data_IF_806105910909
#
_entry.id   IF_806105910909
#
_cell.length_a   1.000
_cell.length_b   1.000
_cell.length_c   1.000
_cell.angle_alpha   90.00
_cell.angle_beta   90.00
_cell.angle_gamma   90.00
#
_symmetry.space_group_name_H-M   'P 1'
#
loop_
_entity.id
_entity.type
_entity.pdbx_description
1 polymer ?
#
# COMPACT_ATOMS: atom_id res chain seq x y z
N UNK A 1 -81.59 -12.74 -7.19
CA UNK A 1 -81.24 -11.87 -6.67
C UNK A 1 -80.09 -10.78 -6.83
N UNK A 2 -80.70 -9.92 -7.10
CA UNK A 2 -79.47 -8.63 -7.68
C UNK A 2 -78.54 -9.04 -8.77
N UNK A 3 -78.65 -7.23 -9.44
CA UNK A 3 -77.80 -7.31 -10.67
C UNK A 3 -76.54 -6.67 -10.07
N UNK A 4 -75.71 -6.20 -11.20
CA UNK A 4 -74.82 -5.35 -11.25
C UNK A 4 -72.95 -6.20 -11.72
N UNK A 5 -72.46 -5.77 -12.52
CA UNK A 5 -72.47 -4.55 -13.59
C UNK A 5 -71.24 -4.54 -14.58
N UNK A 6 -70.49 -4.95 -15.32
CA UNK A 6 -70.04 -4.03 -16.07
C UNK A 6 -68.51 -3.35 -15.46
N UNK A 7 -67.28 -4.01 -15.92
CA UNK A 7 -66.34 -3.90 -16.76
C UNK A 7 -65.12 -4.57 -17.63
N UNK A 8 -65.31 -4.90 -19.02
CA UNK A 8 -63.98 -4.85 -20.18
C UNK A 8 -62.90 -4.85 -20.20
N UNK A 9 -62.22 -6.03 -20.52
CA UNK A 9 -61.25 -6.42 -21.61
C UNK A 9 -59.99 -5.48 -21.88
N UNK A 10 -59.11 -5.53 -21.40
CA UNK A 10 -58.31 -5.97 -22.77
C UNK A 10 -56.73 -7.02 -22.75
N UNK A 11 -56.62 -7.77 -23.27
CA UNK A 11 -55.87 -8.68 -24.26
C UNK A 11 -54.06 -7.84 -24.39
N UNK A 12 -53.18 -8.71 -24.42
CA UNK A 12 -52.70 -9.92 -25.28
C UNK A 12 -51.30 -9.50 -24.86
N UNK A 13 -50.41 -10.63 -24.28
CA UNK A 13 -49.36 -11.42 -24.93
C UNK A 13 -48.61 -11.07 -25.87
N UNK A 14 -47.02 -11.40 -25.71
CA UNK A 14 -45.98 -11.57 -26.65
C UNK A 14 -45.40 -10.68 -27.32
N UNK A 15 -44.11 -9.80 -26.36
CA UNK A 15 -42.99 -9.36 -27.08
C UNK A 15 -42.31 -10.62 -27.35
N UNK A 16 -41.88 -10.63 -28.92
CA UNK A 16 -40.37 -10.95 -29.54
C UNK A 16 -39.81 -9.84 -29.94
N UNK A 17 -38.60 -9.94 -29.44
CA UNK A 17 -36.91 -9.22 -30.02
C UNK A 17 -36.82 -8.98 -31.02
N UNK A 18 -36.55 -7.65 -31.31
CA UNK A 18 -35.60 -7.11 -32.59
C UNK A 18 -34.35 -6.51 -31.79
N UNK A 19 -33.07 -7.21 -32.29
CA UNK A 19 -31.69 -6.47 -31.58
C UNK A 19 -31.38 -6.14 -33.15
N UNK A 20 -30.99 -4.29 -32.88
CA UNK A 20 -30.15 -3.99 -34.08
C UNK A 20 -29.69 -3.14 -33.39
N UNK A 21 -27.74 -3.38 -34.02
CA UNK A 21 -26.58 -2.59 -33.62
C UNK A 21 -26.54 -1.39 -34.06
N UNK A 22 -26.16 0.17 -33.48
CA UNK A 22 -25.89 0.90 -34.38
C UNK A 22 -24.33 1.35 -33.66
N UNK A 23 -23.64 0.53 -34.14
CA UNK A 23 -22.19 1.81 -34.40
C UNK A 23 -22.37 2.98 -34.26
N UNK A 24 -21.29 4.09 -33.89
CA UNK A 24 -21.69 5.44 -33.92
C UNK A 24 -20.46 5.35 -33.69
N UNK A 25 -19.41 6.33 -34.32
CA UNK A 25 -17.83 6.45 -34.73
C UNK A 25 -18.14 7.40 -33.55
N UNK A 26 -17.35 7.71 -32.91
CA UNK A 26 -16.74 8.75 -31.84
C UNK A 26 -15.25 9.31 -32.22
N UNK A 27 -14.88 9.82 -33.23
CA UNK A 27 -13.64 10.26 -33.65
C UNK A 27 -13.37 11.59 -33.15
N UNK A 28 -13.27 11.52 -31.81
CA UNK A 28 -12.83 12.94 -30.98
C UNK A 28 -11.36 12.46 -30.92
N UNK A 29 -10.84 13.67 -31.88
CA UNK A 29 -8.70 14.07 -31.07
C UNK A 29 -9.27 14.40 -29.51
N UNK A 30 -8.45 13.71 -28.91
CA UNK A 30 -8.10 14.42 -27.11
C UNK A 30 -6.87 15.40 -27.82
N UNK A 31 -7.12 16.62 -27.43
CA UNK A 31 -6.50 17.54 -27.71
C UNK A 31 -6.17 17.57 -26.01
N UNK A 32 -4.24 17.19 -25.71
CA UNK A 32 -4.08 17.38 -24.41
C UNK A 32 -4.22 18.69 -24.28
N UNK A 33 -4.54 19.53 -23.06
CA UNK A 33 -4.17 20.85 -22.28
C UNK A 33 -2.63 20.66 -22.21
N UNK A 34 -1.76 21.20 -22.91
CA UNK A 34 -0.04 21.41 -22.58
C UNK A 34 -0.18 22.73 -21.98
N UNK A 35 -0.21 22.98 -20.89
CA UNK A 35 -0.59 24.45 -19.86
C UNK A 35 1.28 25.39 -20.92
N UNK A 36 0.94 25.81 -21.84
CA UNK A 36 2.15 26.77 -21.92
C UNK A 36 2.56 27.45 -21.09
N UNK A 37 3.92 27.16 -20.97
CA UNK A 37 4.19 28.40 -19.77
C UNK A 37 4.55 29.64 -20.33
N UNK A 38 4.61 30.84 -19.97
CA UNK A 38 4.73 32.31 -20.49
C UNK A 38 6.07 31.86 -20.50
N UNK A 39 6.87 32.06 -21.85
CA UNK A 39 8.27 32.19 -22.39
C UNK A 39 8.38 33.74 -21.82
N UNK A 40 8.99 33.79 -20.34
CA UNK A 40 9.25 35.73 -20.35
C UNK A 40 10.69 35.75 -21.04
N UNK A 41 10.74 37.05 -21.16
CA UNK A 41 11.84 37.06 -22.27
C UNK A 41 12.90 37.58 -21.18
N UNK A 42 14.18 37.23 -21.72
CA UNK A 42 16.01 37.28 -21.55
C UNK A 42 15.68 38.83 -21.00
N UNK A 43 16.34 39.31 -19.70
CA UNK A 43 17.74 39.96 -19.46
C UNK A 43 17.03 41.59 -19.04
N UNK A 44 16.90 41.85 -17.51
CA UNK A 44 17.51 42.58 -17.07
C UNK A 44 18.13 42.09 -16.02
N UNK A 45 19.70 42.61 -15.74
CA UNK A 45 20.42 42.47 -14.58
C UNK A 45 20.23 43.03 -13.70
N UNK A 46 19.67 42.83 -12.72
CA UNK A 46 19.72 42.80 -11.25
C UNK A 46 19.74 42.02 -9.90
N UNK A 47 20.82 42.28 -9.22
CA UNK A 47 21.32 41.83 -8.00
C UNK A 47 20.57 40.82 -7.36
N UNK A 48 20.39 39.30 -7.62
CA UNK A 48 19.38 38.76 -6.26
C UNK A 48 20.31 38.70 -5.27
N UNK A 49 19.67 38.91 -3.95
CA UNK A 49 20.11 38.31 -2.94
C UNK A 49 19.24 37.53 -1.96
N UNK A 50 17.99 37.20 -3.40
CA UNK A 50 16.74 36.04 -2.52
C UNK A 50 16.95 35.04 -3.10
N UNK A 51 17.78 34.13 -2.02
CA UNK A 51 17.51 32.42 -1.83
C UNK A 51 16.41 32.16 -1.86
N UNK A 52 15.47 31.81 -2.66
CA UNK A 52 14.39 30.99 -2.25
C UNK A 52 14.65 29.59 -1.34
N UNK A 53 14.54 30.06 -0.04
CA UNK A 53 14.10 28.94 0.43
C UNK A 53 13.46 27.87 0.01
N UNK A 54 13.41 26.74 -0.92
CA UNK A 54 12.72 25.74 -0.79
C UNK A 54 12.85 24.64 -0.13
N UNK A 55 11.59 24.72 0.97
CA UNK A 55 11.12 23.77 1.97
C UNK A 55 11.24 21.97 1.86
N UNK A 56 12.20 21.38 2.39
CA UNK A 56 12.67 19.89 2.36
C UNK A 56 10.78 19.49 1.73
N UNK A 57 11.41 18.95 -0.10
CA UNK A 57 9.99 18.32 -0.32
C UNK A 57 10.38 16.78 -0.68
N UNK A 58 9.58 16.08 0.80
CA UNK A 58 10.23 15.21 1.37
C UNK A 58 9.04 13.79 -0.04
N UNK A 59 9.33 13.79 -1.20
CA UNK A 59 8.60 13.17 -2.18
C UNK A 59 7.91 11.36 -1.50
N UNK A 60 9.13 10.83 -1.17
CA UNK A 60 8.86 9.52 -0.15
C UNK A 60 7.44 9.01 0.91
N UNK A 61 7.57 10.61 1.81
CA UNK A 61 6.19 10.40 2.52
C UNK A 61 5.16 10.02 1.89
N UNK A 62 4.68 11.13 0.85
CA UNK A 62 3.48 10.91 0.17
C UNK A 62 3.45 9.85 -0.31
N UNK A 63 4.80 8.79 -1.10
CA UNK A 63 4.22 7.72 -1.78
C UNK A 63 3.80 6.52 -0.93
N UNK A 64 4.56 6.68 0.01
CA UNK A 64 4.45 5.73 0.90
C UNK A 64 3.21 5.82 1.43
N UNK A 65 2.54 6.55 1.83
CA UNK A 65 1.32 6.55 2.57
C UNK A 65 0.42 6.40 1.28
N UNK A 66 0.16 6.88 0.10
CA UNK A 66 -0.70 6.28 -1.03
C UNK A 66 -0.41 5.02 -1.20
N UNK A 67 0.66 3.87 -1.10
CA UNK A 67 0.92 3.03 -1.32
C UNK A 67 0.31 2.10 -0.19
N UNK A 68 0.39 2.28 1.43
CA UNK A 68 -0.33 1.76 2.31
C UNK A 68 -1.52 1.64 2.03
N UNK A 69 -2.27 2.74 1.65
CA UNK A 69 -3.88 2.71 1.67
C UNK A 69 -4.05 1.63 0.43
N UNK A 70 -2.81 0.73 -0.23
CA UNK A 70 -3.32 0.05 -0.96
C UNK A 70 -3.19 -1.74 -0.56
N UNK A 71 -1.99 -1.47 0.41
CA UNK A 71 -1.90 -2.89 0.55
C UNK A 71 -2.75 -4.07 1.33
N UNK A 72 -4.16 -3.34 1.91
CA UNK A 72 -5.18 -3.83 2.62
C UNK A 72 -6.25 -4.62 1.10
N UNK A 73 -6.27 -4.01 0.06
CA UNK A 73 -6.89 -4.28 -0.99
C UNK A 73 -6.40 -5.69 -1.87
N UNK A 74 -4.73 -5.55 -2.15
CA UNK A 74 -3.98 -6.31 -2.53
C UNK A 74 -3.90 -8.07 -1.68
N UNK A 75 -4.62 -7.93 -0.31
CA UNK A 75 -4.68 -8.98 0.68
C UNK A 75 -3.38 -9.06 1.82
N UNK A 76 -2.74 -8.25 1.40
CA UNK A 76 -1.58 -8.21 2.34
C UNK A 76 -2.36 -7.03 3.45
N UNK A 77 -1.59 -7.60 4.80
CA UNK A 77 -1.56 -6.95 5.80
C UNK A 77 -0.25 -6.01 6.28
N UNK A 78 -0.23 -4.83 7.05
CA UNK A 78 1.07 -4.37 7.53
C UNK A 78 0.59 -4.17 9.22
N UNK A 79 1.76 -4.50 10.22
CA UNK A 79 1.78 -4.53 11.31
C UNK A 79 2.82 -3.46 11.66
N UNK A 80 2.83 -2.43 12.31
CA UNK A 80 3.37 -1.71 12.55
C UNK A 80 3.57 -0.99 14.11
N UNK A 81 5.19 -1.47 14.70
CA UNK A 81 5.09 -0.84 16.22
C UNK A 81 6.41 0.40 16.04
N UNK A 82 5.84 1.62 16.59
CA UNK A 82 6.64 2.15 16.69
C UNK A 82 7.48 2.22 18.17
N UNK A 83 8.72 3.10 18.17
CA UNK A 83 9.50 3.47 18.98
C UNK A 83 9.11 2.82 20.92
N UNK A 84 7.89 4.08 20.79
CA UNK A 84 7.44 3.83 21.57
C UNK A 84 7.05 2.63 22.56
N UNK A 85 5.77 1.94 21.37
CA UNK A 85 5.71 0.85 21.73
C UNK A 85 6.72 -0.42 22.04
N UNK A 86 7.79 -0.33 21.19
CA UNK A 86 8.94 -1.17 21.62
C UNK A 86 9.83 -0.75 23.07
N UNK A 87 10.07 0.80 23.51
CA UNK A 87 10.49 0.89 24.88
C UNK A 87 9.16 0.64 25.67
N UNK A 88 8.08 0.37 25.39
CA UNK A 88 7.13 0.02 26.37
C UNK A 88 6.90 -1.85 26.49
N UNK A 89 7.82 -2.50 25.61
CA UNK A 89 7.60 -4.01 25.73
C UNK A 89 8.38 -4.56 27.10
N UNK A 90 8.75 -6.18 27.27
CA UNK A 90 9.17 -6.54 28.14
C UNK A 90 10.36 -6.71 28.00
N UNK A 91 11.22 -5.90 28.45
CA UNK A 91 13.29 -5.72 28.51
C UNK A 91 12.60 -4.47 27.65
N UNK A 92 12.19 -3.80 27.01
CA UNK A 92 11.59 -2.53 26.49
C UNK A 92 12.65 -2.49 25.50
N UNK A 93 13.87 -1.30 24.76
CA UNK A 93 14.88 -1.52 24.34
C UNK A 93 16.00 -2.43 24.39
N UNK A 94 15.82 -3.33 25.42
CA UNK A 94 16.94 -4.21 25.61
C UNK A 94 16.33 -5.46 25.28
N UNK A 95 15.31 -5.74 24.57
CA UNK A 95 14.59 -7.19 24.16
C UNK A 95 15.70 -7.68 23.13
N UNK A 96 15.56 -8.63 22.77
CA UNK A 96 16.89 -9.24 21.12
C UNK A 96 15.59 -8.39 20.18
N UNK A 97 15.63 -8.13 19.00
CA UNK A 97 14.98 -8.08 18.02
C UNK A 97 14.13 -9.04 17.68
N UNK A 98 14.32 -9.83 17.75
CA UNK A 98 13.27 -11.56 17.27
C UNK A 98 12.12 -11.47 18.55
N UNK A 99 12.11 -11.01 19.70
CA UNK A 99 11.33 -10.95 20.88
C UNK A 99 10.36 -9.87 20.00
N UNK A 100 10.74 -8.91 20.03
CA UNK A 100 9.80 -7.64 19.07
C UNK A 100 9.15 -8.00 17.89
N UNK A 101 10.11 -8.94 17.14
CA UNK A 101 9.15 -9.02 15.82
C UNK A 101 8.04 -10.61 16.31
N UNK A 102 8.35 -11.15 17.62
CA UNK A 102 7.15 -12.18 18.64
C UNK A 102 6.48 -10.93 18.92
N UNK A 103 6.15 -9.70 18.85
CA UNK A 103 4.99 -9.37 19.57
C UNK A 103 4.17 -8.63 18.16
N UNK A 104 4.43 -9.18 16.96
CA UNK A 104 3.57 -9.20 15.95
C UNK A 104 2.70 -10.36 15.77
N UNK A 105 1.56 -10.06 15.16
CA UNK A 105 0.61 -11.28 15.34
C UNK A 105 0.77 -12.16 14.09
N UNK A 106 0.93 -13.04 14.23
CA UNK A 106 1.05 -14.13 13.12
C UNK A 106 2.41 -14.52 13.20
N UNK A 107 3.17 -14.37 14.15
CA UNK A 107 4.75 -14.50 14.30
C UNK A 107 4.71 -15.78 15.50
N UNK A 108 5.51 -16.90 15.40
CA UNK A 108 5.89 -17.77 16.50
C UNK A 108 7.42 -18.10 15.78
N UNK A 109 8.14 -18.36 16.91
CA UNK A 109 9.60 -19.10 16.75
C UNK A 109 9.51 -20.61 16.73
N UNK A 110 10.20 -21.27 15.98
CA UNK A 110 10.81 -22.51 16.46
C UNK A 110 11.50 -22.98 18.00
N UNK A 111 11.56 -24.11 18.22
CA UNK A 111 11.70 -24.32 19.78
C UNK A 111 13.04 -24.80 19.58
N UNK A 112 13.87 -25.04 18.45
CA UNK A 112 15.35 -24.64 18.65
C UNK A 112 16.08 -23.79 18.82
N UNK A 113 16.59 -23.39 19.88
CA UNK A 113 17.91 -22.72 20.75
C UNK A 113 18.30 -21.20 19.64
N UNK A 114 17.86 -21.56 18.58
CA UNK A 114 18.40 -20.28 18.00
C UNK A 114 17.08 -20.74 16.34
N UNK A 115 15.80 -21.05 16.79
CA UNK A 115 14.70 -21.10 15.82
C UNK A 115 14.65 -20.28 14.86
N UNK A 116 14.20 -20.78 13.72
CA UNK A 116 13.85 -19.45 12.34
C UNK A 116 12.34 -19.37 13.33
N UNK A 117 12.34 -17.88 12.59
CA UNK A 117 10.80 -17.14 12.48
C UNK A 117 10.01 -17.55 11.71
N UNK A 118 8.78 -18.15 12.09
CA UNK A 118 7.79 -18.15 11.19
C UNK A 118 6.60 -17.68 11.35
N UNK A 119 6.00 -16.72 10.02
CA UNK A 119 4.71 -16.05 9.89
C UNK A 119 4.13 -16.20 9.18
N UNK A 120 2.41 -16.12 10.13
CA UNK A 120 1.48 -17.36 9.61
C UNK A 120 2.09 -19.19 9.01
N UNK A 121 2.68 -19.50 9.76
CA UNK A 121 3.03 -21.00 9.54
C UNK A 121 3.92 -20.88 7.91
N UNK A 122 4.58 -20.16 7.68
CA UNK A 122 5.77 -19.99 6.46
C UNK A 122 7.13 -19.95 7.14
N UNK A 123 8.22 -20.81 6.85
CA UNK A 123 9.41 -20.59 7.36
C UNK A 123 10.46 -20.10 6.57
N UNK A 124 11.17 -19.44 7.20
CA UNK A 124 12.45 -18.76 6.11
C UNK A 124 12.70 -17.79 5.03
N UNK A 125 11.12 -17.56 5.08
CA UNK A 125 11.16 -16.72 4.15
C UNK A 125 10.68 -15.02 4.49
N UNK A 126 11.44 -14.57 5.32
CA UNK A 126 11.48 -13.19 5.67
C UNK A 126 12.53 -12.62 4.90
N UNK A 127 11.86 -11.23 4.66
CA UNK A 127 12.35 -10.51 3.61
C UNK A 127 13.00 -9.11 5.16
N UNK A 128 14.27 -8.98 5.40
CA UNK A 128 14.88 -7.62 5.97
C UNK A 128 14.65 -6.77 5.26
N UNK A 129 14.21 -5.20 5.53
CA UNK A 129 14.54 -4.11 4.74
C UNK A 129 14.81 -3.37 5.72
N UNK A 130 15.97 -1.74 5.66
CA UNK A 130 15.60 -0.90 6.11
C UNK A 130 16.13 -0.18 5.86
N UNK A 131 14.88 1.04 5.79
CA UNK A 131 14.24 2.32 4.79
C UNK A 131 14.12 1.83 3.43
N UNK A 132 13.49 1.17 3.17
CA UNK A 132 13.04 0.27 1.86
C UNK A 132 14.05 -0.61 1.15
N UNK A 133 15.29 -0.28 1.70
CA UNK A 133 16.11 -1.13 0.80
C UNK A 133 15.76 -2.71 1.43
N UNK A 134 16.27 -3.19 0.54
CA UNK A 134 16.22 -4.74 0.57
C UNK A 134 17.85 -5.62 1.05
N UNK A 135 17.99 -6.29 2.40
CA UNK A 135 18.96 -6.69 3.01
C UNK A 135 19.23 -8.08 1.93
N UNK A 136 20.24 -8.74 1.44
CA UNK A 136 20.25 -9.69 0.98
C UNK A 136 20.03 -11.03 1.72
N UNK A 137 19.80 -11.77 1.46
CA UNK A 137 18.98 -13.20 1.59
C UNK A 137 19.96 -14.06 2.78
N UNK A 138 20.94 -13.84 2.32
CA UNK A 138 22.95 -14.68 2.45
C UNK A 138 23.07 -14.78 3.99
N UNK A 139 22.31 -13.62 4.51
CA UNK A 139 22.58 -13.03 5.67
C UNK A 139 21.57 -14.05 6.71
N UNK A 140 21.42 -15.34 7.20
CA UNK A 140 20.32 -15.71 8.23
C UNK A 140 21.05 -15.52 9.44
N UNK A 141 19.09 -15.35 10.13
CA UNK A 141 19.69 -14.70 11.73
C UNK A 141 20.03 -12.86 11.29
N UNK A 142 19.45 -12.17 10.60
CA UNK A 142 19.89 -10.51 10.72
C UNK A 142 19.32 -10.43 11.82
N UNK A 143 18.14 -10.82 12.30
CA UNK A 143 16.99 -10.27 13.28
C UNK A 143 17.93 -10.49 14.94
N UNK A 144 19.22 -11.62 14.93
CA UNK A 144 19.68 -11.59 16.45
C UNK A 144 20.94 -10.28 16.32
N UNK A 145 21.12 -9.69 15.58
CA UNK A 145 22.80 -8.63 15.29
C UNK A 145 22.16 -7.11 15.16
N UNK A 146 20.78 -7.48 15.05
CA UNK A 146 19.70 -5.96 15.37
C UNK A 146 19.54 -5.13 16.75
N UNK A 147 19.83 -4.45 17.07
CA UNK A 147 19.20 -3.85 18.62
C UNK A 147 18.34 -2.66 17.89
N UNK A 148 17.29 -3.19 18.66
CA UNK A 148 16.15 -2.23 18.59
C UNK A 148 16.03 -1.14 19.06
N UNK A 149 17.14 -0.20 19.88
CA UNK A 149 17.51 1.28 20.62
C UNK A 149 17.35 1.53 18.98
N UNK A 150 18.06 1.38 17.94
CA UNK A 150 18.10 2.25 16.57
C UNK A 150 16.87 2.02 15.57
N UNK A 151 16.08 1.20 16.15
CA UNK A 151 14.94 1.18 15.54
C UNK A 151 13.61 2.06 15.57
N UNK A 152 13.25 3.35 14.61
CA UNK A 152 12.33 4.24 15.20
C UNK A 152 11.24 3.68 15.07
N UNK A 153 10.58 2.81 13.97
CA UNK A 153 9.63 2.12 13.32
C UNK A 153 9.97 0.77 13.09
N UNK A 154 9.15 -0.21 12.98
CA UNK A 154 9.29 -1.42 12.66
C UNK A 154 7.81 -1.89 11.62
N UNK A 155 8.29 -2.49 10.46
CA UNK A 155 6.99 -2.53 9.85
C UNK A 155 6.74 -4.24 9.33
N UNK A 156 5.73 -4.98 10.13
CA UNK A 156 5.74 -6.54 9.78
C UNK A 156 4.65 -6.53 8.51
N UNK A 157 5.01 -7.03 7.14
CA UNK A 157 4.07 -6.98 6.08
C UNK A 157 4.03 -8.23 5.57
N UNK A 158 3.05 -9.40 5.83
CA UNK A 158 2.44 -10.59 5.62
C UNK A 158 0.92 -10.63 4.63
N UNK A 159 1.34 -11.92 3.68
CA UNK A 159 -0.12 -12.02 3.10
C UNK A 159 0.37 -12.04 1.58
N UNK A 160 -0.06 -11.71 0.46
CA UNK A 160 -0.14 -11.22 -0.74
C UNK A 160 0.86 -9.43 -1.26
N UNK A 161 1.73 -10.15 -0.85
CA UNK A 161 3.25 -8.95 -1.28
C UNK A 161 2.85 -7.89 -2.52
N UNK A 162 2.41 -6.58 -2.34
CA UNK A 162 2.78 -6.28 -3.39
C UNK A 162 3.71 -6.63 -4.47
N UNK A 163 4.08 -6.09 -5.92
CA UNK A 163 5.31 -6.69 -6.66
C UNK A 163 6.27 -5.44 -6.67
N UNK A 164 6.46 -4.52 -5.61
CA UNK A 164 7.61 -3.72 -5.27
C UNK A 164 8.11 -4.47 -4.48
N UNK A 165 8.29 -5.79 -3.89
CA UNK A 165 8.77 -6.34 -2.66
C UNK A 165 9.97 -7.85 -3.06
N UNK A 166 9.15 -7.41 -4.67
CA UNK A 166 10.14 -8.35 -5.47
C UNK A 166 9.32 -9.89 -5.43
N UNK A 167 10.55 -11.03 -5.53
CA UNK A 167 10.29 -12.27 -5.56
C UNK A 167 10.34 -12.83 -3.90
N UNK A 168 9.41 -13.39 -3.36
CA UNK A 168 8.96 -14.25 -2.31
C UNK A 168 8.13 -15.35 -3.11
#
# INVERSE_FOLDING_TARGET
MKNLGERKKYRNRAYWTVISVMALSFGGTAMGQTKAVPATNAATTASSTNVANLGNITVIGQLNQARSAIVPDLGATAYTQTKEQIETESQGGNAPFNEVILRAPGVAQDSAANGDLHVRGEHANLQYRINDVLLPEGITGFGLELDPRFVDSMQLITGSLPAQYGFR
#
